data_IF_302447096724
#
_entry.id   IF_302447096724
#
_cell.length_a   1.000
_cell.length_b   1.000
_cell.length_c   1.000
_cell.angle_alpha   90.00
_cell.angle_beta   90.00
_cell.angle_gamma   90.00
#
_symmetry.space_group_name_H-M   'P 1'
#
loop_
_entity.id
_entity.type
_entity.pdbx_description
1 polymer ?
#
# COMPACT_ATOMS: atom_id res chain seq x y z
N UNK A 1 50.68 29.70 -57.76
CA UNK A 1 50.29 28.27 -58.24
C UNK A 1 50.49 27.70 -57.05
N UNK A 2 49.51 26.97 -56.35
CA UNK A 2 49.99 26.47 -54.76
C UNK A 2 48.45 25.70 -54.31
N UNK A 3 48.06 24.40 -54.84
CA UNK A 3 47.05 23.61 -54.82
C UNK A 3 47.36 23.22 -53.00
N UNK A 4 45.76 23.97 -52.46
CA UNK A 4 46.12 23.10 -51.05
C UNK A 4 44.92 21.94 -51.38
N UNK A 5 45.54 20.53 -50.85
CA UNK A 5 44.73 19.78 -50.65
C UNK A 5 43.59 19.78 -49.27
N UNK A 6 42.68 19.59 -49.54
CA UNK A 6 41.65 18.99 -48.79
C UNK A 6 41.67 17.70 -47.99
N UNK A 7 42.35 17.53 -46.85
CA UNK A 7 42.05 16.04 -46.14
C UNK A 7 40.67 16.08 -45.35
N UNK A 8 40.01 15.05 -45.73
CA UNK A 8 38.62 14.70 -45.31
C UNK A 8 38.97 13.56 -44.01
N UNK A 9 38.72 14.18 -42.88
CA UNK A 9 39.17 13.11 -41.95
C UNK A 9 37.46 12.43 -41.56
N UNK A 10 37.64 11.03 -41.56
CA UNK A 10 36.46 10.29 -41.98
C UNK A 10 36.47 9.95 -40.11
N UNK A 11 35.16 10.57 -39.28
CA UNK A 11 34.80 10.16 -38.28
C UNK A 11 34.57 9.25 -38.24
N UNK A 12 35.23 8.04 -38.18
CA UNK A 12 34.46 6.97 -37.25
C UNK A 12 33.60 7.40 -36.06
N UNK A 13 32.51 6.89 -36.80
CA UNK A 13 31.65 6.19 -36.08
C UNK A 13 31.50 5.21 -34.82
N UNK A 14 32.26 5.24 -34.03
CA UNK A 14 32.10 4.03 -33.18
C UNK A 14 30.64 3.90 -32.26
N UNK A 15 29.56 3.14 -33.14
CA UNK A 15 28.94 2.69 -32.09
C UNK A 15 28.83 1.61 -30.81
N UNK A 16 28.96 2.15 -29.37
CA UNK A 16 28.57 1.03 -28.35
C UNK A 16 27.73 0.73 -28.64
N UNK A 17 27.23 -0.01 -29.18
CA UNK A 17 26.19 -1.02 -28.32
C UNK A 17 26.52 -1.36 -26.89
N UNK A 18 25.92 -0.35 -26.49
CA UNK A 18 25.68 -0.91 -24.80
C UNK A 18 24.48 -2.24 -25.17
N UNK A 19 25.13 -3.06 -24.83
CA UNK A 19 23.84 -4.28 -24.60
C UNK A 19 23.14 -4.23 -23.59
N UNK A 20 21.85 -3.80 -24.22
CA UNK A 20 20.34 -3.91 -22.74
C UNK A 20 20.59 -5.09 -22.21
N UNK A 21 21.50 -5.32 -21.18
CA UNK A 21 20.66 -6.05 -20.14
C UNK A 21 19.54 -5.67 -19.85
N UNK A 22 18.43 -6.40 -20.28
CA UNK A 22 17.00 -6.72 -19.53
C UNK A 22 17.45 -6.86 -18.09
N UNK A 23 16.75 -5.91 -17.37
CA UNK A 23 16.68 -6.41 -16.39
C UNK A 23 15.08 -6.91 -16.15
N UNK A 24 15.08 -8.17 -16.08
CA UNK A 24 13.98 -8.55 -15.54
C UNK A 24 13.61 -8.39 -14.37
N UNK A 25 12.97 -8.27 -13.91
CA UNK A 25 12.03 -8.57 -12.49
C UNK A 25 12.10 -10.20 -12.00
N UNK A 26 13.02 -10.49 -11.56
CA UNK A 26 13.37 -11.71 -11.26
C UNK A 26 12.17 -12.25 -10.73
N UNK A 27 11.79 -13.42 -11.27
CA UNK A 27 10.17 -14.24 -10.66
C UNK A 27 10.91 -14.88 -9.12
N UNK A 28 10.57 -13.83 -7.98
CA UNK A 28 11.20 -14.18 -6.67
C UNK A 28 10.82 -15.62 -6.00
N UNK A 29 11.69 -16.45 -6.17
CA UNK A 29 10.97 -17.48 -5.39
C UNK A 29 10.81 -17.73 -3.87
N UNK A 30 9.41 -16.73 -3.72
CA UNK A 30 9.22 -17.19 -2.57
C UNK A 30 9.44 -18.15 -1.23
N UNK A 31 9.42 -19.32 -1.85
CA UNK A 31 9.73 -19.96 -0.71
C UNK A 31 11.03 -20.02 0.22
N UNK A 32 12.19 -19.27 -0.48
CA UNK A 32 13.60 -19.25 0.13
C UNK A 32 13.53 -17.81 0.65
N UNK A 33 12.82 -16.86 0.70
CA UNK A 33 12.54 -15.27 0.98
C UNK A 33 12.19 -15.49 2.29
N UNK A 34 13.64 -15.41 3.66
CA UNK A 34 12.91 -14.55 4.61
C UNK A 34 12.11 -13.45 5.16
N UNK A 35 11.29 -13.93 6.46
CA UNK A 35 10.77 -12.48 6.51
C UNK A 35 11.44 -11.24 6.80
N UNK A 36 12.81 -11.54 7.43
CA UNK A 36 13.51 -10.05 7.35
C UNK A 36 14.06 -9.83 5.61
N UNK A 37 14.35 -10.74 4.81
CA UNK A 37 14.64 -10.40 3.67
C UNK A 37 13.45 -9.56 2.95
N UNK A 38 12.23 -10.06 3.46
CA UNK A 38 10.95 -9.37 2.37
C UNK A 38 10.83 -8.04 3.19
N UNK A 39 11.58 -7.64 3.84
CA UNK A 39 11.15 -5.98 3.91
C UNK A 39 11.96 -4.82 3.13
N UNK A 40 12.51 -5.51 2.21
CA UNK A 40 13.36 -4.97 0.92
C UNK A 40 12.43 -5.14 -0.16
N UNK A 41 11.41 -6.15 0.02
CA UNK A 41 10.50 -6.30 -1.11
C UNK A 41 9.30 -4.96 -1.70
N UNK A 42 9.44 -4.66 -2.35
CA UNK A 42 8.23 -4.04 -2.87
C UNK A 42 6.90 -4.95 -2.45
N UNK A 43 5.98 -3.82 -2.11
CA UNK A 43 4.52 -4.62 -2.29
C UNK A 43 4.15 -5.12 -3.49
N UNK A 44 3.08 -6.18 -3.00
CA UNK A 44 2.65 -6.37 -4.49
C UNK A 44 1.56 -6.40 -4.61
N UNK A 45 0.63 -5.64 -3.60
CA UNK A 45 -0.85 -5.20 -4.17
C UNK A 45 -0.89 -4.08 -2.95
N UNK A 46 -1.93 -2.78 -3.03
CA UNK A 46 -1.97 -1.70 -2.14
C UNK A 46 -3.88 -2.39 -1.42
N UNK A 47 -3.95 -2.57 -0.48
CA UNK A 47 -4.99 -2.82 0.58
C UNK A 47 -5.37 -1.62 1.34
N UNK A 48 -6.74 -1.00 0.77
CA UNK A 48 -7.14 0.41 1.35
C UNK A 48 -7.80 0.04 2.50
N UNK A 49 -7.82 0.64 3.72
CA UNK A 49 -8.18 0.98 5.20
C UNK A 49 -9.38 2.05 5.14
N UNK A 50 -10.44 1.70 5.00
CA UNK A 50 -11.78 2.77 4.52
C UNK A 50 -13.16 2.21 5.41
N UNK A 51 -13.48 3.61 6.40
CA UNK A 51 -14.69 3.44 6.84
C UNK A 51 -14.52 4.61 7.46
N UNK A 52 -16.06 4.73 8.36
CA UNK A 52 -15.86 6.52 9.14
C UNK A 52 -14.70 6.69 9.83
N UNK A 53 -15.18 7.89 10.56
CA UNK A 53 -14.17 8.75 11.68
C UNK A 53 -14.28 7.11 13.22
N UNK A 54 -13.12 6.95 13.29
CA UNK A 54 -13.10 6.02 14.60
C UNK A 54 -13.62 5.12 14.79
N UNK A 55 -13.97 4.24 13.32
CA UNK A 55 -14.28 2.76 13.69
C UNK A 55 -12.43 2.36 13.48
N UNK A 56 -11.48 2.48 13.75
CA UNK A 56 -10.55 1.98 14.10
C UNK A 56 -9.21 1.28 12.45
N UNK A 57 -9.69 2.29 11.46
CA UNK A 57 -8.62 2.13 10.48
C UNK A 57 -7.09 2.25 10.76
N UNK A 58 -6.90 2.85 11.70
CA UNK A 58 -5.34 3.24 12.06
C UNK A 58 -4.65 2.48 12.76
N UNK A 59 -5.58 2.05 13.63
CA UNK A 59 -5.60 0.91 14.81
C UNK A 59 -5.45 -0.50 14.49
N UNK A 60 -6.45 -0.95 13.30
CA UNK A 60 -6.30 -2.36 12.70
C UNK A 60 -4.85 -2.24 11.70
N UNK A 61 -4.58 -1.11 10.91
CA UNK A 61 -3.23 -0.82 10.09
C UNK A 61 -2.17 -0.94 11.12
N UNK A 62 -2.30 -0.63 12.12
CA UNK A 62 -1.25 -0.61 13.47
C UNK A 62 -0.95 -2.35 13.84
N UNK A 63 -2.39 -2.70 14.15
CA UNK A 63 -1.96 -4.24 14.80
C UNK A 63 -1.23 -4.92 13.79
N UNK A 64 -1.57 -4.96 12.08
CA UNK A 64 -1.15 -5.69 11.15
C UNK A 64 0.24 -5.58 10.84
N UNK A 65 0.65 -3.87 10.95
CA UNK A 65 2.00 -3.32 10.41
C UNK A 65 2.70 -3.10 11.08
N UNK A 66 2.41 -2.96 12.58
CA UNK A 66 3.47 -2.30 13.32
C UNK A 66 3.64 -0.72 13.07
N UNK A 67 3.08 0.00 12.20
CA UNK A 67 3.24 1.20 11.80
C UNK A 67 1.74 2.57 12.25
N UNK A 68 1.97 3.19 13.20
CA UNK A 68 1.22 4.25 13.11
C UNK A 68 1.04 5.14 12.36
N UNK A 69 0.13 4.85 11.42
CA UNK A 69 0.15 6.11 10.29
C UNK A 69 -0.77 7.46 10.25
N UNK A 70 -0.72 8.06 11.51
CA UNK A 70 -0.87 9.31 11.60
C UNK A 70 0.32 10.00 12.73
N UNK A 71 0.87 10.41 11.38
CA UNK A 71 2.46 10.93 11.95
C UNK A 71 2.59 12.59 11.78
N UNK A 72 1.51 13.26 11.80
CA UNK A 72 1.33 14.69 11.84
C UNK A 72 0.86 15.50 13.07
N UNK A 73 1.49 16.66 13.22
CA UNK A 73 0.88 17.04 14.73
C UNK A 73 -0.47 17.21 14.91
N UNK A 74 -0.60 17.93 14.29
CA UNK A 74 -2.30 17.67 13.27
C UNK A 74 -3.46 16.86 13.64
N UNK A 75 -2.90 15.38 13.25
CA UNK A 75 -3.88 14.66 13.31
C UNK A 75 -3.39 14.00 14.78
N UNK A 76 -2.34 14.10 15.27
CA UNK A 76 -2.35 13.44 16.74
C UNK A 76 -3.53 14.58 17.68
N UNK A 77 -3.31 16.03 17.27
CA UNK A 77 -4.09 17.10 18.39
C UNK A 77 -5.73 16.73 17.92
N UNK A 78 -5.93 16.96 16.94
CA UNK A 78 -7.20 16.39 16.53
C UNK A 78 -7.67 14.78 16.17
N UNK A 79 -7.13 13.75 16.41
CA UNK A 79 -7.55 12.44 16.58
C UNK A 79 -7.74 11.94 15.61
N UNK A 80 -7.98 12.76 14.46
CA UNK A 80 -8.45 12.68 12.78
C UNK A 80 -6.90 11.99 12.09
N UNK A 81 -7.51 11.12 10.82
CA UNK A 81 -6.31 11.17 9.91
C UNK A 81 -7.03 12.01 8.70
N UNK A 82 -5.41 12.87 8.90
CA UNK A 82 -5.78 14.24 7.58
C UNK A 82 -5.31 13.82 5.87
N UNK A 83 -3.79 13.01 5.91
CA UNK A 83 -3.09 12.42 4.82
C UNK A 83 -3.58 10.90 5.09
N UNK A 84 -3.52 10.15 3.78
CA UNK A 84 -3.17 9.19 3.49
C UNK A 84 -1.96 8.46 4.02
N UNK A 85 -2.48 7.36 4.98
CA UNK A 85 -0.78 6.76 5.29
C UNK A 85 -0.80 5.79 4.89
N UNK A 86 0.40 5.59 5.06
CA UNK A 86 1.29 4.31 4.29
C UNK A 86 1.69 3.47 5.10
N UNK A 87 1.40 1.49 5.04
CA UNK A 87 2.13 1.23 6.12
C UNK A 87 2.05 -0.41 5.59
N UNK A 88 3.11 -1.33 5.17
CA UNK A 88 3.42 -2.23 4.78
C UNK A 88 3.52 -3.25 6.03
N UNK A 89 2.69 -4.37 5.28
CA UNK A 89 2.30 -5.37 6.00
C UNK A 89 3.50 -6.88 5.62
N UNK A 90 4.23 -7.70 6.06
CA UNK A 90 4.59 -8.89 5.85
C UNK A 90 3.95 -10.26 6.12
N UNK A 91 3.15 -10.71 5.59
CA UNK A 91 2.16 -11.75 5.49
C UNK A 91 3.11 -13.29 5.38
N UNK A 92 2.51 -14.32 6.26
CA UNK A 92 3.34 -15.39 6.54
C UNK A 92 2.12 -16.56 6.96
N UNK A 93 2.89 -17.79 6.89
CA UNK A 93 2.01 -18.87 7.30
C UNK A 93 3.16 -19.87 8.08
N UNK A 94 2.14 -20.36 9.07
CA UNK A 94 2.99 -21.40 10.25
C UNK A 94 2.38 -22.70 9.11
N UNK A 95 3.51 -23.75 8.71
CA UNK A 95 3.15 -25.10 8.06
C UNK A 95 2.38 -25.56 8.70
N UNK A 96 2.64 -25.98 10.11
CA UNK A 96 1.89 -26.84 11.64
C UNK A 96 0.74 -26.31 12.06
N UNK A 97 0.17 -25.48 11.98
CA UNK A 97 -0.70 -24.70 12.79
C UNK A 97 -2.31 -25.30 11.58
N UNK A 98 -3.48 -25.65 12.17
CA UNK A 98 -4.38 -25.43 11.30
C UNK A 98 -4.85 -24.47 11.20
N UNK A 99 -5.60 -23.63 10.15
CA UNK A 99 -6.38 -22.55 9.68
C UNK A 99 -7.35 -22.22 11.36
N UNK A 100 -8.03 -21.10 10.97
CA UNK A 100 -6.97 -19.63 10.48
C UNK A 100 -5.58 -19.13 11.38
N UNK A 101 -5.44 -20.24 12.49
CA UNK A 101 -4.25 -19.53 13.91
C UNK A 101 -2.82 -19.75 12.80
N UNK A 102 -3.10 -20.30 11.58
CA UNK A 102 -1.58 -20.36 10.62
C UNK A 102 -1.11 -19.16 10.11
N UNK A 103 -2.17 -18.05 9.95
CA UNK A 103 -1.73 -16.57 9.06
C UNK A 103 -1.34 -15.98 10.41
N UNK A 104 -0.04 -15.35 9.67
CA UNK A 104 0.59 -14.20 10.74
C UNK A 104 0.90 -13.16 9.99
N UNK A 105 0.48 -11.80 10.59
CA UNK A 105 2.08 -10.99 9.91
C UNK A 105 3.47 -10.94 10.91
N UNK A 106 4.67 -10.33 10.21
CA UNK A 106 5.80 -10.27 10.92
C UNK A 106 5.55 -9.53 12.21
N UNK A 107 4.92 -8.31 12.01
CA UNK A 107 4.31 -7.92 13.72
C UNK A 107 3.86 -8.60 14.39
N UNK A 108 2.56 -8.97 14.04
CA UNK A 108 2.00 -9.82 14.82
C UNK A 108 2.99 -11.20 15.91
N UNK A 109 3.74 -11.73 15.08
CA UNK A 109 5.26 -12.55 15.40
C UNK A 109 5.96 -12.29 16.31
N UNK A 110 6.34 -10.84 15.93
CA UNK A 110 7.51 -10.21 16.84
C UNK A 110 6.41 -9.76 18.24
N UNK A 111 5.24 -9.27 18.16
CA UNK A 111 4.43 -8.88 19.33
C UNK A 111 4.72 -10.57 20.41
N UNK A 112 4.23 -11.30 19.58
CA UNK A 112 3.61 -13.34 20.50
C UNK A 112 5.15 -13.03 20.88
N UNK A 113 5.98 -13.41 20.38
CA UNK A 113 7.24 -13.52 21.09
C UNK A 113 7.40 -12.44 22.36
N UNK A 114 7.35 -11.33 22.13
CA UNK A 114 7.79 -10.21 23.43
C UNK A 114 6.71 -10.34 24.45
N UNK A 115 5.65 -11.12 24.51
CA UNK A 115 5.06 -11.77 25.81
C UNK A 115 6.18 -12.08 26.87
N UNK A 116 6.77 -12.93 26.38
CA UNK A 116 8.02 -13.69 27.26
C UNK A 116 8.81 -12.96 26.74
N UNK A 117 9.66 -12.31 27.53
CA UNK A 117 10.22 -11.18 27.97
C UNK A 117 11.89 -12.08 28.00
N UNK A 118 11.90 -13.28 27.77
CA UNK A 118 12.81 -14.33 27.94
C UNK A 118 13.52 -14.95 26.70
N UNK A 119 12.41 -14.56 25.94
CA UNK A 119 12.23 -15.48 24.48
C UNK A 119 13.13 -14.12 22.93
N UNK A 120 13.83 -14.27 22.70
CA UNK A 120 14.17 -14.03 21.05
C UNK A 120 13.31 -14.11 20.20
N UNK A 121 12.91 -13.07 19.38
CA UNK A 121 11.81 -13.03 18.22
C UNK A 121 12.82 -14.04 17.07
N UNK A 122 11.59 -14.97 16.60
CA UNK A 122 12.32 -15.54 15.53
C UNK A 122 11.47 -15.36 14.37
N UNK A 123 11.69 -15.18 13.50
CA UNK A 123 10.52 -15.30 12.22
C UNK A 123 10.45 -15.67 11.43
N UNK A 124 11.75 -16.76 11.62
CA UNK A 124 11.52 -18.01 10.83
C UNK A 124 10.45 -19.49 12.00
N UNK A 125 10.12 -18.84 12.68
CA UNK A 125 9.59 -19.88 13.41
C UNK A 125 8.27 -19.62 14.25
N UNK A 126 7.15 -20.42 14.15
CA UNK A 126 5.53 -19.74 14.96
C UNK A 126 5.83 -20.20 16.01
N UNK A 127 5.03 -18.56 16.97
CA UNK A 127 5.58 -18.49 18.11
C UNK A 127 4.44 -18.98 19.23
N UNK A 128 3.62 -19.88 18.23
CA UNK A 128 2.68 -20.84 19.17
C UNK A 128 2.89 -22.79 18.72
N UNK A 129 2.97 -22.82 17.72
CA UNK A 129 3.52 -24.35 17.82
C UNK A 129 5.40 -24.52 17.80
N UNK A 130 5.87 -23.42 17.29
CA UNK A 130 7.28 -23.61 17.19
C UNK A 130 7.34 -24.33 15.87
N UNK A 131 6.68 -24.44 14.48
CA UNK A 131 6.73 -24.73 13.13
C UNK A 131 7.53 -23.63 12.55
N UNK A 132 7.59 -24.53 11.50
CA UNK A 132 8.07 -23.18 9.97
C UNK A 132 7.16 -22.12 10.00
N UNK A 133 7.83 -21.48 9.32
CA UNK A 133 7.00 -19.50 9.39
C UNK A 133 7.37 -19.79 7.73
N UNK A 134 6.62 -19.56 6.42
CA UNK A 134 6.74 -19.35 5.14
C UNK A 134 6.33 -17.98 5.28
N UNK A 135 6.93 -17.11 4.26
CA UNK A 135 6.42 -15.81 3.62
C UNK A 135 5.68 -16.24 2.53
N UNK A 136 4.70 -15.41 2.68
CA UNK A 136 3.53 -15.51 1.67
C UNK A 136 3.18 -14.55 0.22
N UNK A 137 3.21 -13.15 0.93
CA UNK A 137 3.51 -11.78 -0.08
C UNK A 137 3.56 -10.82 0.86
N UNK A 138 3.95 -9.68 0.55
CA UNK A 138 3.90 -8.15 1.15
C UNK A 138 2.78 -7.08 0.69
N UNK A 139 2.30 -7.25 1.30
CA UNK A 139 0.84 -5.90 1.12
C UNK A 139 1.00 -4.55 1.65
N UNK A 140 0.65 -3.46 0.90
CA UNK A 140 0.69 -1.93 1.27
C UNK A 140 -0.62 -1.90 1.85
N UNK A 141 -1.54 -1.36 2.96
CA UNK A 141 -2.08 -0.44 3.96
C UNK A 141 -1.86 0.82 3.43
N UNK A 142 -2.86 1.15 3.07
CA UNK A 142 -3.17 2.84 2.44
C UNK A 142 -4.54 2.97 3.15
N UNK A 143 -4.12 4.22 4.58
CA UNK A 143 -5.06 4.47 5.41
C UNK A 143 -5.24 5.49 5.00
N UNK A 144 -6.47 5.60 4.57
CA UNK A 144 -7.55 6.63 4.17
C UNK A 144 -8.54 7.55 4.75
N UNK A 145 -8.80 8.91 5.20
CA UNK A 145 -9.17 9.91 5.67
C UNK A 145 -10.80 9.27 5.97
N UNK A 146 -10.91 9.12 7.33
CA UNK A 146 -13.09 8.91 7.15
C UNK A 146 -13.18 9.99 7.71
N UNK A 147 -12.91 11.57 7.59
CA UNK A 147 -14.01 12.47 7.80
C UNK A 147 -14.54 13.44 6.54
N UNK A 148 -15.25 13.63 6.30
CA UNK A 148 -16.48 13.81 5.17
C UNK A 148 -15.39 15.34 4.65
N UNK A 149 -14.73 15.69 5.34
CA UNK A 149 -14.23 17.24 4.42
C UNK A 149 -12.74 16.46 3.91
N UNK A 150 -12.60 15.43 3.86
CA UNK A 150 -11.13 14.92 3.06
C UNK A 150 -11.60 13.64 2.42
N UNK A 151 -12.65 13.82 1.95
CA UNK A 151 -13.18 12.99 0.47
C UNK A 151 -12.69 13.00 -0.34
N UNK A 152 -11.92 14.27 -0.72
CA UNK A 152 -11.58 14.57 -2.03
C UNK A 152 -10.29 13.35 -1.96
N UNK A 153 -9.31 13.60 -0.56
CA UNK A 153 -7.98 12.85 -0.34
C UNK A 153 -8.48 11.23 -0.17
N UNK A 154 -9.45 10.72 0.41
CA UNK A 154 -10.08 9.51 0.22
C UNK A 154 -10.36 9.58 -1.28
N UNK A 155 -11.15 9.55 -2.25
CA UNK A 155 -11.41 9.37 -4.08
C UNK A 155 -9.76 9.36 -4.22
N UNK A 156 -8.66 9.92 -4.24
CA UNK A 156 -7.18 9.83 -4.10
C UNK A 156 -6.64 8.99 -4.29
N UNK A 157 -7.39 8.31 -2.93
CA UNK A 157 -6.06 7.16 -2.50
C UNK A 157 -7.01 6.59 -2.72
N UNK A 158 -8.52 6.16 -3.20
CA UNK A 158 -9.21 4.75 -3.90
C UNK A 158 -8.48 4.60 -4.88
N UNK A 159 -8.35 5.27 -5.78
CA UNK A 159 -7.31 5.21 -6.84
C UNK A 159 -5.98 4.38 -7.57
N UNK A 160 -5.67 4.36 -6.38
CA UNK A 160 -4.12 3.46 -5.41
C UNK A 160 -4.64 1.81 -5.23
N UNK A 161 -5.47 1.57 -5.01
CA UNK A 161 -6.25 0.38 -4.02
C UNK A 161 -6.56 -0.68 -5.29
N UNK A 162 -6.18 -1.77 -4.67
CA UNK A 162 -6.19 -2.99 -5.48
C UNK A 162 -7.49 -3.74 -4.84
N UNK A 163 -7.59 -3.23 -3.52
CA UNK A 163 -8.67 -4.25 -2.90
C UNK A 163 -9.02 -3.24 -1.80
N UNK A 164 -10.21 -3.53 -0.56
CA UNK A 164 -10.33 -2.86 0.36
C UNK A 164 -11.09 -3.37 2.02
N UNK A 165 -10.46 -3.25 2.62
CA UNK A 165 -10.99 -3.43 3.92
C UNK A 165 -12.24 -2.40 4.41
N UNK A 166 -13.34 -2.49 4.35
CA UNK A 166 -14.26 -1.74 5.03
C UNK A 166 -14.50 -1.39 6.51
N UNK A 167 -13.98 -0.98 7.30
CA UNK A 167 -14.25 -0.63 8.65
C UNK A 167 -15.86 -0.33 9.09
N UNK A 168 -16.59 -1.03 10.29
CA UNK A 168 -17.46 -0.94 10.67
C UNK A 168 -17.50 -1.06 12.24
N UNK A 169 -17.93 -0.43 13.06
CA UNK A 169 -17.28 -0.42 13.90
C UNK A 169 -19.09 -1.10 15.17
N UNK A 170 -18.78 -2.20 15.84
CA UNK A 170 -19.85 -2.62 16.29
C UNK A 170 -20.45 -1.72 17.64
N UNK A 171 -19.87 -0.48 17.95
CA UNK A 171 -20.80 0.57 19.21
C UNK A 171 -21.19 0.89 18.21
N UNK A 172 -21.64 1.10 17.13
CA UNK A 172 -22.57 2.34 16.40
C UNK A 172 -23.08 1.75 15.49
N UNK A 173 -24.49 2.58 15.26
CA UNK A 173 -25.18 1.96 14.40
C UNK A 173 -24.98 2.10 12.20
N UNK A 174 -25.58 1.03 12.06
CA UNK A 174 -24.74 1.07 10.82
C UNK A 174 -26.18 1.06 9.72
N UNK A 175 -25.81 2.01 8.54
CA UNK A 175 -24.74 2.72 7.92
C UNK A 175 -24.79 4.38 8.76
N UNK A 176 -23.12 4.25 8.88
CA UNK A 176 -22.87 6.02 9.02
C UNK A 176 -22.79 6.48 7.65
N UNK A 177 -22.93 8.09 7.45
CA UNK A 177 -22.76 8.43 6.92
C UNK A 177 -21.43 8.23 5.97
N UNK A 178 -20.45 8.49 6.29
CA UNK A 178 -19.22 8.33 5.99
C UNK A 178 -19.09 7.02 5.10
N UNK A 179 -19.54 6.01 6.17
CA UNK A 179 -19.41 4.51 5.51
C UNK A 179 -20.10 4.27 4.31
N UNK A 180 -21.40 5.08 4.02
CA UNK A 180 -22.10 5.20 2.82
C UNK A 180 -21.31 5.54 1.27
N UNK A 181 -20.81 6.82 2.01
CA UNK A 181 -20.15 7.45 1.23
C UNK A 181 -18.89 6.95 0.43
N UNK A 182 -17.92 5.96 1.49
CA UNK A 182 -16.86 5.14 1.43
C UNK A 182 -17.17 4.24 0.16
N UNK A 183 -18.38 3.40 0.64
CA UNK A 183 -18.91 2.45 -0.20
C UNK A 183 -19.37 2.52 -1.74
N UNK A 184 -19.75 3.85 -1.67
CA UNK A 184 -19.79 4.53 -2.96
C UNK A 184 -19.26 5.19 -3.61
N UNK A 185 -17.84 5.30 -3.24
CA UNK A 185 -16.78 5.62 -3.88
C UNK A 185 -15.85 4.38 -4.19
N UNK A 186 -15.71 3.16 -3.59
CA UNK A 186 -15.40 2.13 -3.99
C UNK A 186 -16.43 1.30 -5.15
N UNK A 187 -17.35 1.78 -5.25
CA UNK A 187 -18.17 0.81 -5.93
C UNK A 187 -18.00 1.76 -7.86
N UNK A 188 -18.01 3.20 -7.53
CA UNK A 188 -17.76 4.11 -8.82
C UNK A 188 -16.21 3.79 -9.01
N UNK A 189 -15.10 3.00 -8.21
CA UNK A 189 -13.67 3.22 -8.87
C UNK A 189 -13.79 1.75 -9.12
N UNK A 190 -14.75 0.88 -8.92
CA UNK A 190 -15.15 -0.49 -9.53
C UNK A 190 -14.11 -1.44 -8.72
N UNK A 191 -14.12 -1.13 -7.85
CA UNK A 191 -12.99 -1.75 -6.20
C UNK A 191 -14.09 -2.87 -5.87
N UNK A 192 -13.80 -4.65 -6.24
CA UNK A 192 -14.70 -5.65 -6.26
C UNK A 192 -14.20 -6.66 -5.00
N UNK A 193 -12.92 -6.28 -5.12
CA UNK A 193 -12.47 -7.45 -3.56
C UNK A 193 -12.41 -6.19 -2.66
N UNK A 194 -13.67 -6.58 -1.60
CA UNK A 194 -13.65 -5.95 -0.57
C UNK A 194 -13.94 -7.21 0.62
N UNK A 195 -13.68 -6.49 1.48
CA UNK A 195 -13.79 -7.48 3.09
C UNK A 195 -13.99 -6.69 3.89
N UNK A 196 -15.70 -6.56 4.59
CA UNK A 196 -16.00 -5.84 5.69
C UNK A 196 -15.58 -6.32 6.91
N UNK A 197 -15.32 -5.29 7.60
CA UNK A 197 -14.44 -5.82 9.18
C UNK A 197 -15.00 -4.95 9.95
N UNK A 198 -16.38 -5.90 10.90
CA UNK A 198 -16.65 -5.23 12.10
C UNK A 198 -15.79 -4.76 13.32
N UNK A 199 -15.37 -4.09 13.71
CA UNK A 199 -14.46 -3.85 14.32
C UNK A 199 -15.05 -3.62 16.00
N UNK A 200 -14.18 -3.68 16.65
CA UNK A 200 -14.61 -3.16 18.32
C UNK A 200 -16.06 -4.03 19.09
N UNK A 201 -15.68 -5.44 18.68
CA UNK A 201 -16.47 -6.34 18.93
C UNK A 201 -16.73 -6.41 20.82
N UNK A 202 -15.19 -5.63 21.25
CA UNK A 202 -14.90 -5.79 22.61
C UNK A 202 -15.61 -4.52 23.16
N UNK A 203 -16.40 -3.69 22.76
CA UNK A 203 -16.61 -2.76 23.14
C UNK A 203 -18.60 -2.77 23.59
N UNK A 204 -19.14 -4.32 23.10
CA UNK A 204 -20.20 -4.23 23.28
C UNK A 204 -20.71 -5.69 23.73
N UNK A 205 -21.68 -5.85 24.66
CA UNK A 205 -22.07 -7.65 24.72
C UNK A 205 -22.61 -8.33 23.04
N UNK A 206 -22.35 -9.19 23.54
CA UNK A 206 -22.31 -10.49 21.90
C UNK A 206 -24.10 -10.42 21.47
N UNK A 207 -25.17 -9.91 22.00
CA UNK A 207 -26.24 -9.48 21.49
C UNK A 207 -26.51 -8.58 20.44
N UNK A 208 -25.77 -7.67 21.00
CA UNK A 208 -25.68 -5.84 20.07
C UNK A 208 -24.55 -5.76 18.64
N UNK A 209 -23.77 -6.87 19.17
CA UNK A 209 -22.62 -7.47 18.14
C UNK A 209 -23.18 -7.93 17.15
N UNK A 210 -23.83 -9.17 17.30
CA UNK A 210 -24.96 -9.98 16.52
C UNK A 210 -26.05 -8.87 16.09
N UNK A 211 -26.45 -8.11 16.41
CA UNK A 211 -27.41 -7.10 15.78
C UNK A 211 -26.85 -6.20 15.10
N UNK A 212 -25.58 -5.96 15.75
CA UNK A 212 -24.92 -4.92 14.11
C UNK A 212 -24.56 -5.41 13.08
N UNK A 213 -23.87 -6.70 13.24
CA UNK A 213 -23.68 -7.34 12.12
C UNK A 213 -25.13 -7.92 11.22
N UNK A 214 -25.82 -8.05 11.52
CA UNK A 214 -27.54 -7.75 10.69
C UNK A 214 -27.72 -6.28 10.07
N UNK A 215 -27.36 -5.32 11.00
CA UNK A 215 -27.69 -4.53 9.76
C UNK A 215 -26.39 -3.85 9.03
N UNK A 216 -25.46 -4.50 9.29
CA UNK A 216 -24.06 -4.57 8.26
C UNK A 216 -24.33 -5.22 6.91
N UNK A 217 -24.97 -6.53 7.29
CA UNK A 217 -25.53 -7.35 6.25
C UNK A 217 -27.20 -6.55 5.55
N UNK A 218 -27.72 -6.19 5.93
CA UNK A 218 -28.71 -5.48 5.30
C UNK A 218 -28.27 -3.96 4.92
N UNK A 219 -27.29 -3.39 5.15
CA UNK A 219 -26.57 -2.14 4.21
C UNK A 219 -25.96 -2.24 3.37
N UNK A 220 -25.43 -3.70 3.40
CA UNK A 220 -24.72 -3.90 2.05
C UNK A 220 -25.58 -4.68 0.74
N UNK A 221 -26.88 -5.29 1.29
CA UNK A 221 -27.65 -5.77 0.49
C UNK A 221 -28.12 -5.87 -1.11
N UNK A 222 -27.81 -4.48 -1.27
CA UNK A 222 -27.88 -3.48 -2.44
C UNK A 222 -27.05 -3.21 -2.83
N UNK A 223 -25.92 -3.24 -2.64
CA UNK A 223 -24.77 -2.96 -3.51
C UNK A 223 -23.71 -3.98 -3.91
N UNK A 224 -22.56 -3.68 -4.89
CA UNK A 224 -21.84 -4.54 -5.82
C UNK A 224 -21.33 -5.57 -4.85
N UNK A 225 -20.99 -4.78 -3.09
CA UNK A 225 -20.94 -6.31 -2.01
C UNK A 225 -21.30 -6.30 -1.44
N UNK A 226 -22.69 -6.97 -1.82
CA UNK A 226 -23.44 -7.82 -1.13
C UNK A 226 -23.10 -9.29 -0.71
N UNK A 227 -22.33 -9.78 -1.58
CA UNK A 227 -21.88 -11.21 -1.19
C UNK A 227 -20.26 -10.97 0.00
N UNK A 228 -19.72 -9.88 -0.17
CA UNK A 228 -18.65 -9.59 0.69
C UNK A 228 -18.83 -10.08 2.43
N UNK A 229 -17.35 -10.59 2.32
CA UNK A 229 -17.54 -11.34 4.05
C UNK A 229 -17.66 -10.20 5.30
N UNK A 230 -18.06 -10.74 6.16
CA UNK A 230 -18.22 -9.65 7.02
C UNK A 230 -17.46 -10.48 8.43
N UNK A 231 -15.91 -9.94 8.43
CA UNK A 231 -15.21 -10.51 9.69
C UNK A 231 -15.70 -9.57 11.08
N UNK A 232 -15.44 -10.42 12.01
CA UNK A 232 -15.55 -9.68 13.81
C UNK A 232 -14.39 -9.44 14.12
N UNK A 233 -13.78 -8.79 14.30
CA UNK A 233 -12.61 -8.61 15.08
C UNK A 233 -12.31 -7.55 15.89
N UNK A 234 -11.54 -7.48 17.16
CA UNK A 234 -10.96 -6.57 17.78
C UNK A 234 -9.30 -5.81 17.49
N UNK A 235 -9.45 -5.01 16.47
CA UNK A 235 -8.06 -4.49 16.18
C UNK A 235 -7.67 -4.20 17.74
N UNK A 236 -7.71 -3.57 18.27
CA UNK A 236 -7.55 -3.13 19.84
C UNK A 236 -6.73 -4.57 20.93
N UNK A 237 -7.75 -5.34 20.84
CA UNK A 237 -7.08 -6.78 21.64
C UNK A 237 -6.78 -7.74 20.63
N UNK A 238 -6.54 -7.48 19.49
CA UNK A 238 -6.20 -8.19 18.49
C UNK A 238 -6.89 -9.65 18.43
N UNK A 239 -7.68 -9.43 18.46
CA UNK A 239 -8.74 -11.02 17.97
C UNK A 239 -9.12 -10.95 16.76
N UNK A 240 -9.56 -12.47 16.26
CA UNK A 240 -10.02 -13.37 14.94
C UNK A 240 -9.00 -12.25 14.24
N UNK A 241 -7.62 -11.70 14.15
CA UNK A 241 -6.82 -10.97 12.95
C UNK A 241 -6.13 -12.11 12.18
N UNK A 242 -6.11 -13.37 12.81
CA UNK A 242 -5.62 -14.57 12.02
C UNK A 242 -6.99 -14.98 10.80
N UNK A 243 -8.11 -14.89 11.34
CA UNK A 243 -8.88 -15.20 10.74
C UNK A 243 -9.25 -14.02 9.31
N UNK A 244 -8.81 -12.69 9.68
CA UNK A 244 -9.16 -11.70 8.77
C UNK A 244 -7.98 -11.73 7.54
N UNK A 245 -6.86 -12.42 8.35
CA UNK A 245 -5.44 -12.44 7.17
C UNK A 245 -5.85 -13.59 6.07
N UNK A 246 -6.50 -14.67 6.79
CA UNK A 246 -6.55 -15.66 5.97
C UNK A 246 -8.12 -15.17 5.11
N UNK A 247 -8.38 -14.66 5.21
CA UNK A 247 -9.49 -14.43 4.13
C UNK A 247 -9.01 -13.11 3.32
N UNK A 248 -7.90 -12.65 3.23
CA UNK A 248 -7.72 -11.51 2.51
C UNK A 248 -6.50 -12.41 1.76
N UNK A 249 -5.67 -13.55 2.10
CA UNK A 249 -4.99 -14.05 1.22
C UNK A 249 -5.74 -15.61 0.55
N UNK A 250 -7.18 -15.75 0.63
CA UNK A 250 -7.76 -16.42 0.02
C UNK A 250 -8.44 -16.12 -0.52
N UNK A 251 -9.12 -14.45 -0.41
CA UNK A 251 -9.99 -14.26 -1.78
C UNK A 251 -9.51 -12.87 -2.44
N UNK A 252 -8.64 -12.16 -1.31
CA UNK A 252 -7.80 -10.69 -2.51
C UNK A 252 -7.04 -11.13 -3.06
N UNK A 253 -6.85 -11.87 -4.06
CA UNK A 253 -5.34 -12.02 -4.94
C UNK A 253 -4.66 -10.43 -5.04
N UNK A 254 -3.65 -10.85 -5.30
CA UNK A 254 -2.53 -10.04 -6.00
C UNK A 254 -2.82 -9.67 -7.66
N UNK A 255 -3.37 -8.76 -7.81
CA UNK A 255 -3.57 -8.44 -9.68
C UNK A 255 -2.25 -8.94 -10.67
N UNK A 256 -3.10 -9.15 -11.56
CA UNK A 256 -2.14 -9.59 -12.56
C UNK A 256 -2.24 -8.60 -13.79
N UNK A 257 -0.55 -8.05 -14.19
CA UNK A 257 -0.25 -7.06 -14.28
C UNK A 257 0.83 -7.76 -15.49
N UNK A 258 0.74 -6.85 -16.78
CA UNK A 258 1.46 -7.23 -18.05
C UNK A 258 2.18 -6.18 -18.15
N UNK A 259 3.63 -6.42 -17.42
CA UNK A 259 4.52 -5.41 -17.16
C UNK A 259 5.47 -5.36 -18.17
N UNK A 260 4.85 -5.97 -19.65
CA UNK A 260 5.99 -5.47 -20.56
C UNK A 260 4.77 -4.82 -21.75
N UNK A 261 3.63 -4.80 -22.05
CA UNK A 261 2.34 -4.10 -22.93
C UNK A 261 2.03 -2.63 -21.99
N UNK A 262 2.55 -2.41 -20.95
CA UNK A 262 1.31 -1.86 -19.62
C UNK A 262 2.10 -0.56 -19.88
N UNK A 263 2.13 0.77 -20.63
CA UNK A 263 2.31 1.57 -20.12
C UNK A 263 2.83 2.55 -18.74
N UNK A 264 3.91 2.42 -18.23
CA UNK A 264 4.50 2.65 -16.99
C UNK A 264 3.65 3.90 -16.43
N UNK A 265 2.49 3.81 -15.67
CA UNK A 265 1.78 4.70 -14.37
C UNK A 265 2.21 5.12 -13.31
N UNK A 266 2.81 6.23 -12.74
CA UNK A 266 2.60 6.28 -11.27
C UNK A 266 1.73 7.55 -11.21
N UNK A 267 1.45 7.03 -10.40
CA UNK A 267 0.32 7.98 -9.43
C UNK A 267 0.95 8.42 -7.82
N UNK A 268 0.96 9.83 -8.13
CA UNK A 268 1.46 10.35 -6.98
C UNK A 268 0.54 10.82 -6.13
N UNK A 269 0.81 10.21 -5.01
CA UNK A 269 -0.01 10.67 -3.18
C UNK A 269 0.79 11.90 -2.93
N UNK A 270 2.02 11.74 -3.17
CA UNK A 270 2.78 12.51 -2.20
C UNK A 270 4.03 13.23 -2.86
N UNK A 271 4.13 14.66 -2.42
CA UNK A 271 5.41 15.30 -3.12
C UNK A 271 6.22 15.58 -1.86
N UNK A 272 7.51 15.58 -1.95
CA UNK A 272 8.38 16.42 -0.84
C UNK A 272 9.83 17.66 -1.32
N UNK A 273 9.34 18.22 -1.42
CA UNK A 273 10.22 19.70 -1.11
C UNK A 273 12.05 18.63 -0.41
N UNK A 274 13.06 18.64 -1.45
CA UNK A 274 14.45 17.95 -0.43
C UNK A 274 15.20 19.13 -0.29
N UNK A 275 14.83 20.68 -0.87
CA UNK A 275 15.21 22.14 -0.87
C UNK A 275 15.31 22.76 0.42
N UNK A 276 16.42 22.92 1.15
CA UNK A 276 16.37 23.66 2.68
C UNK A 276 15.96 25.20 2.14
N UNK A 277 15.39 25.70 2.94
CA UNK A 277 15.03 27.20 3.14
C UNK A 277 16.18 28.10 3.01
N UNK A 278 16.10 29.09 1.65
CA UNK A 278 16.87 30.20 1.77
C UNK A 278 17.92 29.47 0.28
N UNK A 279 17.72 28.03 -0.27
CA UNK A 279 18.93 27.53 -1.22
C UNK A 279 18.53 28.46 -2.46
N UNK A 280 19.44 28.88 -2.91
CA UNK A 280 19.65 29.73 -4.50
C UNK A 280 18.76 29.07 -5.53
N UNK A 281 18.30 29.66 -6.17
CA UNK A 281 17.81 28.91 -7.68
C UNK A 281 18.55 27.99 -8.79
N UNK A 282 19.60 28.16 -8.75
CA UNK A 282 20.54 27.70 -9.84
C UNK A 282 20.46 26.42 -8.79
N UNK A 283 20.71 26.34 -7.28
CA UNK A 283 21.37 24.85 -6.65
C UNK A 283 20.07 24.28 -6.36
N UNK A 284 18.85 24.81 -6.57
CA UNK A 284 17.69 23.52 -6.62
C UNK A 284 17.44 22.18 -7.16
N UNK A 285 17.38 21.35 -6.55
CA UNK A 285 17.31 19.96 -6.67
C UNK A 285 15.81 20.01 -6.91
N UNK A 286 15.31 18.79 -7.97
CA UNK A 286 14.24 17.88 -8.31
C UNK A 286 13.35 17.39 -6.80
N UNK A 287 12.54 17.35 -7.23
CA UNK A 287 11.52 17.05 -5.91
C UNK A 287 11.62 15.74 -5.42
N UNK A 288 11.39 15.14 -4.52
CA UNK A 288 10.83 13.69 -4.41
C UNK A 288 9.76 13.53 -4.28
N UNK A 289 9.07 12.40 -5.07
CA UNK A 289 7.84 12.20 -5.38
C UNK A 289 7.31 10.82 -4.64
N UNK A 290 6.26 10.72 -3.70
CA UNK A 290 6.09 9.38 -3.68
C UNK A 290 4.55 8.54 -3.67
N UNK A 291 4.32 7.60 -4.22
CA UNK A 291 3.32 7.08 -4.71
C UNK A 291 3.03 5.52 -4.91
N UNK A 292 2.40 4.73 -5.97
CA UNK A 292 2.02 3.85 -6.35
C UNK A 292 1.90 3.50 -7.75
N UNK A 293 2.73 2.47 -8.09
CA UNK A 293 3.29 2.30 -9.74
C UNK A 293 1.90 1.18 -10.15
N UNK A 294 1.17 1.64 -11.13
CA UNK A 294 -0.18 0.85 -11.61
C UNK A 294 0.01 0.26 -12.95
N UNK A 295 1.33 0.07 -13.33
CA UNK A 295 1.25 -0.68 -14.56
C UNK A 295 2.87 -0.51 -15.13
N UNK A 296 3.44 -1.37 -15.99
CA UNK A 296 5.40 -0.91 -16.19
C UNK A 296 5.88 -1.25 -15.00
N UNK A 297 7.14 -0.90 -15.78
CA UNK A 297 8.49 -1.17 -15.04
C UNK A 297 9.05 0.71 -15.48
N UNK A 298 9.22 1.29 -13.95
CA UNK A 298 10.22 2.58 -14.09
C UNK A 298 11.45 2.50 -13.83
N UNK A 299 12.64 2.35 -14.46
CA UNK A 299 13.52 2.97 -14.41
C UNK A 299 14.30 3.68 -14.23
N UNK A 300 15.53 3.68 -13.51
CA UNK A 300 16.61 4.83 -13.09
C UNK A 300 17.25 5.46 -14.92
N UNK A 301 17.01 7.01 -14.90
CA UNK A 301 17.59 7.85 -16.43
C UNK A 301 15.80 7.59 -17.11
N UNK A 302 15.05 7.09 -16.67
CA UNK A 302 13.79 6.96 -17.49
C UNK A 302 13.35 8.33 -17.50
N UNK A 303 12.51 9.24 -19.17
CA UNK A 303 11.96 10.08 -19.25
C UNK A 303 10.58 10.25 -18.86
N UNK A 304 10.46 11.37 -17.97
CA UNK A 304 8.73 11.61 -17.91
C UNK A 304 7.84 12.37 -17.70
N UNK A 305 6.75 12.00 -18.34
CA UNK A 305 6.00 13.25 -18.08
C UNK A 305 5.04 13.27 -16.99
N UNK A 306 4.97 14.70 -16.39
CA UNK A 306 4.56 14.54 -14.91
C UNK A 306 2.86 15.64 -15.19
N UNK A 307 1.81 14.67 -15.36
CA UNK A 307 0.56 15.68 -15.81
C UNK A 307 -0.26 15.95 -14.42
N UNK A 308 -1.11 17.17 -14.43
CA UNK A 308 -1.54 17.69 -15.71
C UNK A 308 -0.37 18.48 -16.07
N UNK A 309 0.59 18.92 -15.46
CA UNK A 309 1.90 19.95 -15.44
C UNK A 309 1.48 20.91 -14.81
N UNK A 310 2.27 22.60 -15.18
CA UNK A 310 1.72 23.55 -14.60
C UNK A 310 0.54 24.49 -15.34
N UNK A 311 -0.53 24.79 -14.56
CA UNK A 311 -1.27 25.99 -15.04
C UNK A 311 -0.84 27.32 -15.02
N UNK A 312 -0.80 27.85 -16.68
CA UNK A 312 -0.35 28.92 -16.85
C UNK A 312 -1.43 29.73 -17.55
N UNK A 313 -2.32 31.08 -16.86
CA UNK A 313 -3.28 31.36 -18.27
C UNK A 313 -4.71 30.56 -18.31
N UNK A 314 -5.11 29.51 -17.19
CA UNK A 314 -6.02 28.61 -17.67
C UNK A 314 -5.40 27.45 -18.55
N UNK A 315 -4.33 27.36 -19.08
CA UNK A 315 -3.94 26.23 -19.86
C UNK A 315 -3.06 25.33 -18.99
N UNK A 316 -2.55 24.06 -18.79
CA UNK A 316 -1.54 23.27 -18.70
C UNK A 316 -0.62 22.80 -19.62
N UNK A 317 0.69 23.09 -18.87
CA UNK A 317 1.79 23.18 -19.63
C UNK A 317 2.48 21.91 -19.36
N UNK A 318 3.00 21.09 -20.32
CA UNK A 318 3.80 19.79 -20.17
C UNK A 318 5.14 19.98 -19.26
N UNK A 319 5.54 19.14 -18.26
CA UNK A 319 6.18 18.88 -17.33
C UNK A 319 7.07 17.51 -17.54
N UNK A 320 8.20 17.69 -18.16
CA UNK A 320 8.69 16.68 -18.44
C UNK A 320 10.07 16.66 -17.61
N UNK A 321 10.56 15.11 -16.81
CA UNK A 321 11.96 15.13 -16.28
C UNK A 321 12.62 14.01 -16.52
N UNK A 322 13.67 13.87 -15.56
CA UNK A 322 14.01 12.64 -15.75
C UNK A 322 14.39 11.60 -14.30
N UNK A 323 14.32 10.76 -14.45
CA UNK A 323 14.34 9.58 -12.60
C UNK A 323 15.98 9.50 -12.20
N UNK A 324 16.15 10.57 -11.00
CA UNK A 324 17.27 10.37 -10.75
C UNK A 324 17.72 9.49 -9.94
N UNK A 325 16.38 8.52 -9.24
CA UNK A 325 16.98 7.66 -8.08
C UNK A 325 15.25 7.03 -7.75
N UNK A 326 15.76 5.98 -7.87
CA UNK A 326 13.67 5.00 -7.33
C UNK A 326 14.07 4.65 -5.80
N UNK A 327 13.33 4.62 -4.71
CA UNK A 327 13.42 4.20 -3.48
C UNK A 327 12.10 2.90 -3.17
N UNK A 328 12.43 1.90 -2.61
CA UNK A 328 11.48 0.94 -2.41
C UNK A 328 11.28 1.13 -1.00
N UNK A 329 10.47 1.68 -0.02
CA UNK A 329 10.88 1.48 1.13
C UNK A 329 12.26 2.69 1.51
N UNK A 330 12.91 2.13 2.26
CA UNK A 330 14.19 2.36 2.70
C UNK A 330 15.44 2.12 1.77
N UNK A 331 15.64 1.32 0.45
CA UNK A 331 16.35 0.57 0.08
C UNK A 331 16.31 1.31 -1.56
N UNK A 332 17.28 2.15 -2.16
CA UNK A 332 17.63 2.14 -3.63
C UNK A 332 17.73 1.56 -4.82
N UNK A 333 16.88 1.21 -5.84
CA UNK A 333 16.54 0.20 -6.53
C UNK A 333 16.99 0.96 -8.15
N UNK A 334 17.23 0.13 -8.84
CA UNK A 334 17.32 0.81 -10.31
C UNK A 334 15.71 0.47 -11.30
N UNK A 335 15.08 -0.17 -10.68
CA UNK A 335 13.92 -0.40 -11.24
C UNK A 335 12.92 -0.52 -10.38
N UNK A 336 11.72 -0.15 -10.39
CA UNK A 336 10.54 -0.71 -9.69
C UNK A 336 9.14 -0.85 -10.60
N UNK A 337 8.65 -2.24 -10.06
CA UNK A 337 7.54 -2.65 -11.08
C UNK A 337 6.06 -1.78 -9.88
N UNK A 338 4.66 -2.77 -10.49
CA UNK A 338 3.54 -2.20 -9.68
C UNK A 338 3.60 -2.64 -8.50
N UNK A 339 2.84 -1.85 -7.44
CA UNK A 339 2.44 -1.92 -6.13
C UNK A 339 2.76 -1.20 -5.07
#
# INVERSE_FOLDING_TARGET
MGKKKRSTSKKKKTSTKKEEEEIKLEEIDKSKVSLKDAETLQAEMNLGMIGHVDHGKTTLTEALSGVWTDKYSEEIERGISIKLGYADAIIAKCKECPEPDCYWTKQMIKEEYQKDKRKKVKYDKCPTCGGDIEFLRKIAFVDAPGHEILMATMLSGASLMDGACLLVAADEKVPQPQTKEHLAALEIMGIEDIVIVQNKIDAREKEEVVENYKQIKEFIKGSTVKDAPIIPISAAFKVNLHELLMYIEKNIPTPERDLEKEDCRFYVARSFDVNKPGTEIDDLQGGVIGGTLSGGILRVGDEIEIKPGIRVDNKYIELNSTIQSISVGSKLVEAAGPG
#
